data_IF_890292472506
#
_entry.id   IF_890292472506
#
_cell.length_a   1.000
_cell.length_b   1.000
_cell.length_c   1.000
_cell.angle_alpha   90.00
_cell.angle_beta   90.00
_cell.angle_gamma   90.00
#
_symmetry.space_group_name_H-M   'P 1'
#
loop_
_entity.id
_entity.type
_entity.pdbx_description
1 polymer ?
#
# COMPACT_ATOMS: atom_id res chain seq x y z
N UNK A 1 5.32 4.49 5.99
CA UNK A 1 5.98 3.44 5.33
C UNK A 1 5.22 1.95 5.77
N UNK A 2 4.84 1.72 6.76
CA UNK A 2 3.81 0.66 6.74
C UNK A 2 2.42 0.57 6.30
N UNK A 3 1.72 2.05 6.26
CA UNK A 3 0.24 2.17 5.60
C UNK A 3 0.32 1.93 3.96
N UNK A 4 1.78 2.21 3.55
CA UNK A 4 2.16 2.48 1.76
C UNK A 4 2.21 1.02 1.54
N UNK A 5 2.97 0.22 2.84
CA UNK A 5 3.03 -1.43 2.30
C UNK A 5 2.07 -1.75 2.11
N UNK A 6 0.98 -1.70 2.86
CA UNK A 6 -0.36 -2.76 3.23
C UNK A 6 -1.32 -1.94 1.66
N UNK A 7 -1.19 -0.76 1.77
CA UNK A 7 -2.11 -0.14 0.94
C UNK A 7 -1.36 -0.52 -0.92
N UNK A 8 -0.21 -0.24 -0.82
CA UNK A 8 0.43 -0.93 -1.71
C UNK A 8 0.25 -2.91 -2.52
N UNK A 9 0.35 -3.39 -1.38
CA UNK A 9 -0.48 -4.46 -1.34
C UNK A 9 -1.69 -4.48 -2.23
N UNK A 10 -2.85 -3.76 -1.94
CA UNK A 10 -4.15 -3.70 -2.43
C UNK A 10 -3.81 -3.07 -3.76
N UNK A 11 -3.13 -1.52 -3.79
CA UNK A 11 -3.41 -1.17 -5.06
C UNK A 11 -2.40 -1.18 -6.59
N UNK A 12 -1.38 -2.40 -6.13
CA UNK A 12 -0.34 -3.08 -6.97
C UNK A 12 0.41 -1.95 -7.65
N UNK A 13 0.28 -0.74 -7.37
CA UNK A 13 0.99 0.21 -8.07
C UNK A 13 1.62 1.41 -7.57
N UNK A 14 2.61 1.48 -7.55
CA UNK A 14 3.50 2.63 -6.90
C UNK A 14 3.12 3.89 -7.07
N UNK A 15 2.96 4.53 -8.07
CA UNK A 15 2.43 6.11 -8.84
C UNK A 15 0.90 6.04 -7.87
N UNK A 16 -0.08 5.36 -7.41
CA UNK A 16 -1.22 5.04 -6.80
C UNK A 16 -0.90 5.10 -5.51
N UNK A 17 -0.30 4.61 -5.59
CA UNK A 17 0.01 4.45 -3.41
C UNK A 17 0.59 5.79 -3.22
N UNK A 18 1.85 6.28 -3.62
CA UNK A 18 1.88 7.39 -3.45
C UNK A 18 1.50 8.73 -3.26
N UNK A 19 0.40 8.41 -4.38
CA UNK A 19 -0.59 10.11 -4.73
C UNK A 19 -1.59 9.47 -3.52
N UNK A 20 -2.43 8.82 -3.17
CA UNK A 20 -3.14 8.68 -2.42
C UNK A 20 -2.87 8.48 -0.53
N UNK A 21 -1.47 8.12 -0.31
CA UNK A 21 -1.17 8.08 1.23
C UNK A 21 -0.28 9.43 1.34
N UNK A 22 0.45 10.47 0.19
CA UNK A 22 0.73 11.74 0.29
C UNK A 22 -0.44 12.64 0.49
N UNK A 23 -1.53 12.69 -0.17
CA UNK A 23 -2.45 13.62 -0.02
C UNK A 23 -3.23 13.34 1.06
N UNK A 24 -2.97 12.36 2.23
CA UNK A 24 -3.51 12.43 3.52
C UNK A 24 -2.25 12.14 4.81
N UNK A 25 -1.33 11.89 4.51
CA UNK A 25 -0.52 11.95 5.54
C UNK A 25 0.36 13.22 5.87
N UNK A 26 1.08 13.93 4.36
CA UNK A 26 1.67 14.99 3.97
C UNK A 26 1.22 16.52 4.40
N UNK A 27 -0.16 16.95 4.79
CA UNK A 27 -0.66 17.65 5.42
C UNK A 27 -0.93 17.39 7.06
N UNK A 28 -1.08 16.13 7.67
CA UNK A 28 -0.87 15.88 9.00
C UNK A 28 0.63 15.52 9.37
N UNK A 29 1.31 15.17 8.85
CA UNK A 29 2.77 15.46 9.07
C UNK A 29 3.23 16.94 9.55
N UNK A 30 2.47 18.05 8.29
CA UNK A 30 3.21 19.25 7.88
C UNK A 30 2.23 19.99 9.05
N UNK A 31 1.05 19.78 9.42
CA UNK A 31 0.32 20.29 10.92
C UNK A 31 0.58 19.98 12.09
N UNK A 32 1.45 19.28 11.96
CA UNK A 32 2.20 18.53 13.22
C UNK A 32 3.56 18.77 13.65
N UNK A 33 4.14 19.36 12.60
CA UNK A 33 5.81 20.11 12.47
C UNK A 33 6.67 19.42 12.28
N UNK A 34 6.59 18.16 11.78
CA UNK A 34 7.48 17.30 11.15
C UNK A 34 8.47 18.06 10.19
N UNK A 35 9.60 17.91 9.62
CA UNK A 35 9.93 18.28 8.45
C UNK A 35 9.68 17.79 7.14
N UNK A 36 9.11 19.00 6.45
CA UNK A 36 8.27 18.39 5.14
C UNK A 36 9.53 17.52 4.38
N UNK A 37 10.79 17.71 3.90
CA UNK A 37 11.44 17.33 3.11
C UNK A 37 11.63 15.81 3.88
N UNK A 38 11.84 15.58 4.67
CA UNK A 38 11.88 14.18 5.62
C UNK A 38 10.63 13.11 5.10
N UNK A 39 9.52 14.40 5.02
CA UNK A 39 8.00 13.31 5.59
C UNK A 39 7.89 13.34 3.89
N UNK A 40 8.16 14.10 2.90
CA UNK A 40 7.95 14.06 1.88
C UNK A 40 8.72 13.00 1.31
N UNK A 41 10.21 12.77 1.40
CA UNK A 41 11.37 11.50 1.12
C UNK A 41 10.28 10.35 1.24
N UNK A 42 10.00 10.41 2.89
CA UNK A 42 9.42 9.16 3.49
C UNK A 42 8.37 8.55 3.06
N UNK A 43 7.34 8.99 2.48
CA UNK A 43 6.45 9.16 1.31
C UNK A 43 6.43 8.55 0.16
N UNK A 44 7.42 9.34 -0.61
CA UNK A 44 8.13 8.89 -2.07
C UNK A 44 8.38 7.33 -1.74
N UNK A 45 10.10 7.30 -0.96
CA UNK A 45 10.57 6.30 -0.80
C UNK A 45 9.54 4.57 -0.53
N UNK A 46 7.83 5.82 0.25
CA UNK A 46 7.10 4.36 0.83
C UNK A 46 6.20 3.75 -0.40
N UNK A 47 6.26 4.85 -1.17
CA UNK A 47 5.44 4.58 -2.32
C UNK A 47 5.98 3.94 -3.44
N UNK A 48 7.28 3.75 -3.49
CA UNK A 48 7.73 2.52 -4.40
C UNK A 48 7.92 0.56 -3.71
N UNK A 49 7.77 1.00 -2.37
CA UNK A 49 7.20 -0.39 -1.74
C UNK A 49 6.31 -1.44 -2.73
N UNK A 50 5.29 -0.14 -3.10
CA UNK A 50 3.86 -1.23 -3.62
C UNK A 50 3.90 -2.03 -5.28
N UNK A 51 5.45 -1.48 -5.73
CA UNK A 51 5.92 -2.23 -6.89
C UNK A 51 6.08 -3.62 -6.26
N UNK A 52 6.78 -3.88 -5.08
CA UNK A 52 7.46 -5.32 -5.08
C UNK A 52 6.56 -6.02 -3.72
N UNK A 53 5.41 -5.35 -2.71
CA UNK A 53 4.61 -6.40 -1.96
C UNK A 53 3.80 -6.82 -3.02
N UNK A 54 3.85 -8.10 -2.69
CA UNK A 54 2.65 -8.83 -3.98
C UNK A 54 1.27 -8.68 -2.65
N UNK A 55 0.44 -8.65 -3.75
CA UNK A 55 -0.24 -9.28 -5.02
C UNK A 55 0.34 -7.57 -5.80
N UNK A 56 1.30 -7.60 -6.81
CA UNK A 56 1.45 -6.40 -7.79
C UNK A 56 1.42 -6.15 -9.10
N UNK A 57 0.81 -5.30 -9.74
CA UNK A 57 0.45 -5.73 -11.16
C UNK A 57 1.56 -5.42 -11.89
N UNK A 58 2.53 -4.75 -11.83
CA UNK A 58 3.94 -4.60 -12.08
C UNK A 58 4.77 -6.17 -11.73
N UNK A 59 5.16 -6.60 -10.81
CA UNK A 59 5.49 -7.85 -10.80
C UNK A 59 4.52 -9.46 -11.62
N UNK A 60 3.72 -8.79 -11.90
CA UNK A 60 2.42 -9.89 -12.91
C UNK A 60 3.01 -9.60 -14.11
N UNK A 61 2.92 -8.28 -14.52
CA UNK A 61 3.48 -7.70 -16.07
C UNK A 61 5.03 -8.49 -16.40
N UNK A 62 5.63 -8.24 -15.21
CA UNK A 62 7.25 -8.88 -15.33
C UNK A 62 7.20 -10.45 -15.78
N UNK A 63 6.16 -10.75 -15.09
CA UNK A 63 6.47 -12.69 -15.10
C UNK A 63 5.88 -12.86 -16.33
N UNK A 64 4.69 -12.39 -17.03
CA UNK A 64 4.47 -12.81 -18.25
C UNK A 64 5.48 -12.27 -18.90
N UNK A 65 6.14 -11.37 -19.07
CA UNK A 65 7.15 -10.69 -20.36
C UNK A 65 7.86 -11.59 -19.86
N UNK A 66 8.97 -12.23 -19.09
CA UNK A 66 10.05 -12.92 -18.69
C UNK A 66 9.72 -14.40 -19.17
N UNK A 67 7.92 -15.58 -19.06
CA UNK A 67 8.03 -16.12 -19.08
C UNK A 67 8.37 -17.13 -17.98
N UNK A 68 8.30 -16.31 -16.92
CA UNK A 68 8.32 -16.80 -15.71
C UNK A 68 6.99 -17.32 -15.13
N UNK A 69 7.20 -18.43 -14.05
CA UNK A 69 6.11 -18.68 -13.09
C UNK A 69 5.74 -17.24 -12.01
N UNK A 70 4.30 -16.87 -12.10
CA UNK A 70 3.98 -15.67 -11.68
C UNK A 70 4.30 -15.90 -10.02
N UNK A 71 3.70 -17.24 -9.90
CA UNK A 71 3.84 -17.40 -7.80
C UNK A 71 5.49 -17.75 -7.44
N UNK A 72 6.46 -17.90 -8.37
CA UNK A 72 7.75 -17.72 -7.90
C UNK A 72 8.18 -16.33 -8.35
N UNK A 73 8.14 -15.59 -9.12
CA UNK A 73 8.19 -14.04 -8.92
C UNK A 73 8.02 -13.39 -7.24
N UNK A 74 5.85 -14.09 -7.22
CA UNK A 74 5.85 -13.56 -5.90
C UNK A 74 6.53 -13.57 -4.76
N UNK A 75 6.34 -14.98 -4.15
CA UNK A 75 7.00 -15.60 -3.53
C UNK A 75 8.56 -14.97 -3.43
N UNK A 76 9.50 -15.07 -4.60
CA UNK A 76 10.80 -13.84 -4.48
C UNK A 76 10.64 -12.38 -4.52
N UNK A 77 9.59 -12.29 -4.35
CA UNK A 77 9.29 -10.32 -4.10
C UNK A 77 9.14 -10.68 -2.80
N UNK A 78 8.75 -11.62 -1.88
CA UNK A 78 8.38 -11.19 -0.23
C UNK A 78 9.26 -10.85 0.25
N UNK A 79 10.61 -11.66 -0.03
CA UNK A 79 12.08 -11.30 1.00
C UNK A 79 12.34 -9.41 0.62
N UNK A 80 12.81 -9.34 -0.34
CA UNK A 80 13.71 -7.78 -0.57
C UNK A 80 12.32 -7.36 -0.37
N UNK A 81 11.21 -7.16 -0.09
CA UNK A 81 9.93 -5.67 -0.29
C UNK A 81 10.17 -5.88 1.50
N UNK A 82 10.19 -7.11 2.10
CA UNK A 82 10.49 -6.97 3.64
C UNK A 82 11.49 -6.31 4.24
N UNK A 83 12.85 -6.98 3.57
CA UNK A 83 14.40 -5.81 3.41
C UNK A 83 13.56 -4.33 2.92
N UNK A 84 13.55 -3.94 2.11
CA UNK A 84 13.42 -2.52 1.70
C UNK A 84 13.02 -1.70 2.83
N UNK A 85 11.58 -2.51 3.26
CA UNK A 85 10.54 -1.65 4.46
C UNK A 85 11.54 -1.94 5.56
N UNK A 86 12.32 -2.72 5.96
CA UNK A 86 13.10 -2.99 7.55
C UNK A 86 13.95 -1.46 6.78
N UNK A 87 14.39 -1.81 6.39
CA UNK A 87 15.83 -0.86 5.80
C UNK A 87 15.36 0.98 6.03
N UNK A 88 14.42 0.84 5.68
CA UNK A 88 13.17 2.43 5.60
C UNK A 88 13.10 2.45 6.43
N UNK A 89 12.82 1.64 7.45
CA UNK A 89 12.11 2.24 8.92
C UNK A 89 13.24 2.62 9.62
N UNK A 90 14.31 1.60 9.14
CA UNK A 90 15.55 1.61 10.07
C UNK A 90 16.43 3.23 9.89
N UNK A 91 16.71 3.45 8.93
CA UNK A 91 16.84 4.69 8.23
C UNK A 91 16.02 5.67 9.04
N UNK A 92 15.34 5.67 8.34
CA UNK A 92 13.83 7.16 9.44
C UNK A 92 13.86 6.86 11.03
N UNK A 93 13.96 5.60 11.71
CA UNK A 93 14.26 5.95 13.18
C UNK A 93 16.02 6.20 13.24
N UNK A 94 16.97 5.88 12.52
CA UNK A 94 17.94 6.47 12.90
C UNK A 94 18.44 7.75 12.72
N UNK A 95 17.71 8.55 11.65
CA UNK A 95 17.71 9.45 11.57
C UNK A 95 17.11 10.60 12.28
N UNK A 96 15.75 10.19 13.45
CA UNK A 96 14.73 10.63 14.11
C UNK A 96 15.58 10.71 15.47
N UNK A 97 16.57 9.59 15.48
CA UNK A 97 17.21 9.44 17.06
C UNK A 97 18.42 10.21 16.79
N UNK A 98 19.00 10.73 15.82
CA UNK A 98 20.41 11.70 15.41
C UNK A 98 19.68 13.04 15.20
N UNK A 99 18.43 13.27 14.90
CA UNK A 99 18.01 14.80 14.43
C UNK A 99 17.17 15.08 15.74
N UNK A 100 16.81 14.76 16.70
CA UNK A 100 16.07 14.77 17.94
C UNK A 100 15.36 16.79 17.94
N UNK A 101 16.32 17.56 17.47
CA UNK A 101 15.62 19.38 17.45
C UNK A 101 15.31 19.39 16.32
N UNK A 102 14.67 18.48 15.37
CA UNK A 102 14.02 18.50 14.40
C UNK A 102 12.63 17.94 14.19
N UNK A 103 12.36 17.16 15.40
CA UNK A 103 11.28 16.54 16.06
C UNK A 103 10.16 17.11 16.87
N UNK A 104 8.92 16.99 16.22
CA UNK A 104 8.08 17.35 17.37
C UNK A 104 7.51 16.84 18.54
N UNK A 105 7.72 17.22 19.64
CA UNK A 105 7.14 16.81 21.59
C UNK A 105 6.53 15.42 21.18
N UNK A 106 6.96 14.81 21.34
CA UNK A 106 6.21 13.06 21.28
C UNK A 106 4.59 13.00 21.17
N UNK A 107 3.50 12.64 20.59
CA UNK A 107 2.47 12.76 20.85
C UNK A 107 1.77 11.57 22.29
N UNK A 108 0.59 12.36 22.58
CA UNK A 108 0.27 10.99 23.56
C UNK A 108 0.10 9.80 22.84
N UNK A 109 0.59 8.54 24.48
CA UNK A 109 1.02 7.50 24.20
C UNK A 109 -0.93 6.94 23.79
N UNK A 110 -0.98 6.90 22.35
CA UNK A 110 -1.69 6.09 21.78
C UNK A 110 -1.75 4.33 22.02
N UNK A 111 -2.95 3.39 23.28
CA UNK A 111 -2.88 2.51 23.59
C UNK A 111 -2.82 1.72 22.71
N UNK A 112 -1.95 0.75 22.60
CA UNK A 112 -2.72 -0.46 21.52
C UNK A 112 -3.76 -1.18 21.14
N UNK A 113 -4.19 -0.54 22.09
CA UNK A 113 -6.08 -1.00 21.76
C UNK A 113 -6.82 -0.17 20.64
N UNK A 114 -6.88 0.97 21.14
CA UNK A 114 -6.71 2.22 20.38
C UNK A 114 -5.79 2.18 18.51
N UNK A 115 -4.79 1.71 18.17
CA UNK A 115 -4.45 1.64 17.30
C UNK A 115 -4.94 0.12 16.95
N UNK A 116 -4.88 -1.10 17.26
CA UNK A 116 -6.35 -2.33 16.66
C UNK A 116 -7.04 -1.75 16.41
N UNK A 117 -7.78 -1.20 17.00
CA UNK A 117 -9.55 -0.81 16.90
C UNK A 117 -9.48 0.38 15.14
N UNK A 118 -8.40 0.91 15.23
CA UNK A 118 -7.86 1.86 13.82
C UNK A 118 -7.52 0.99 12.66
N UNK A 119 -7.04 -0.46 13.13
CA UNK A 119 -6.60 -1.20 11.84
C UNK A 119 -7.59 -1.99 11.63
N UNK A 120 -9.12 -2.55 12.41
CA UNK A 120 -9.92 -2.69 12.07
C UNK A 120 -11.00 -2.21 11.05
N UNK A 121 -10.78 -0.80 10.53
CA UNK A 121 -11.25 -0.62 9.12
C UNK A 121 -10.36 -0.92 7.53
N UNK A 122 -9.03 -1.52 8.00
CA UNK A 122 -8.42 -2.10 7.13
C UNK A 122 -8.96 -3.81 6.75
N UNK A 123 -9.06 -4.38 8.30
CA UNK A 123 -9.65 -5.51 7.28
C UNK A 123 -10.24 -5.74 6.45
N UNK A 124 -11.55 -5.18 5.91
CA UNK A 124 -11.59 -5.71 5.10
C UNK A 124 -10.96 -6.03 3.15
N UNK A 125 -9.89 -4.48 3.31
CA UNK A 125 -8.74 -4.63 2.44
C UNK A 125 -8.28 -5.74 2.21
N UNK A 126 -7.61 -6.13 3.84
CA UNK A 126 -6.74 -8.02 4.22
C UNK A 126 -7.05 -8.88 4.00
N UNK A 127 -8.09 -8.94 4.02
CA UNK A 127 -9.43 -9.99 3.75
C UNK A 127 -9.38 -10.20 2.73
N UNK A 128 -9.30 -9.23 1.42
CA UNK A 128 -9.43 -9.67 -0.25
C UNK A 128 -8.45 -9.60 -0.40
N UNK A 129 -7.21 -8.99 0.00
CA UNK A 129 -5.71 -9.83 -0.51
C UNK A 129 -5.33 -11.14 0.39
N UNK A 130 -5.40 -11.53 1.42
CA UNK A 130 -5.47 -12.83 1.53
C UNK A 130 -6.23 -13.66 0.62
N UNK A 131 -7.78 -13.45 0.48
CA UNK A 131 -8.26 -14.07 -0.73
C UNK A 131 -7.72 -14.18 -2.03
N UNK A 132 -7.01 -13.51 -2.36
CA UNK A 132 -6.81 -13.36 -4.37
C UNK A 132 -5.39 -14.06 -3.70
N UNK A 133 -4.65 -13.81 -2.80
CA UNK A 133 -3.27 -14.75 -2.64
C UNK A 133 -3.27 -16.02 -2.45
N UNK A 134 -4.57 -16.01 -1.45
CA UNK A 134 -4.79 -17.63 -1.64
C UNK A 134 -5.40 -18.32 -2.70
N UNK A 135 -6.42 -17.57 -3.48
CA UNK A 135 -6.77 -18.41 -4.53
C UNK A 135 -5.08 -18.78 -6.19
N UNK A 136 -4.46 -17.78 -5.68
CA UNK A 136 -3.18 -17.84 -6.86
C UNK A 136 -2.57 -19.00 -6.52
N UNK A 137 -2.27 -19.08 -5.46
CA UNK A 137 -1.30 -19.84 -4.56
C UNK A 137 -2.19 -21.37 -4.83
N UNK A 138 -3.28 -21.27 -4.26
CA UNK A 138 -4.07 -22.85 -4.72
C UNK A 138 -4.27 -23.10 -6.03
N UNK A 139 -3.87 -22.69 -7.08
CA UNK A 139 -4.16 -22.68 -8.34
C UNK A 139 -5.13 -22.78 -8.94
N UNK A 140 -6.42 -22.10 -7.82
CA UNK A 140 -7.88 -21.99 -8.68
C UNK A 140 -8.23 -20.89 -9.65
N UNK A 141 -7.58 -20.16 -9.74
CA UNK A 141 -7.45 -18.77 -10.92
C UNK A 141 -6.20 -18.60 -11.00
N UNK A 142 -6.05 -17.86 -12.42
CA UNK A 142 -5.12 -17.21 -13.21
C UNK A 142 -4.96 -15.64 -12.53
N UNK A 143 -3.91 -15.21 -13.14
CA UNK A 143 -3.55 -13.87 -12.83
C UNK A 143 -4.62 -13.01 -13.00
N UNK A 144 -5.09 -13.04 -14.59
CA UNK A 144 -5.70 -12.44 -14.87
C UNK A 144 -7.16 -12.43 -14.22
N UNK A 145 -7.78 -13.66 -13.82
CA UNK A 145 -9.04 -13.99 -12.94
C UNK A 145 -8.79 -13.58 -11.83
N UNK A 146 -7.68 -13.80 -11.18
CA UNK A 146 -7.55 -12.63 -9.68
C UNK A 146 -7.87 -11.58 -10.27
N UNK A 147 -7.22 -10.59 -10.78
CA UNK A 147 -7.57 -9.32 -11.10
C UNK A 147 -8.94 -8.79 -11.49
N UNK A 148 -9.96 -10.00 -11.97
CA UNK A 148 -11.13 -9.61 -12.15
C UNK A 148 -11.68 -9.83 -10.64
N UNK A 149 -11.74 -10.60 -9.83
CA UNK A 149 -12.28 -11.00 -8.44
C UNK A 149 -11.61 -9.72 -8.01
N UNK A 150 -10.22 -9.21 -7.74
CA UNK A 150 -9.82 -8.17 -7.15
C UNK A 150 -10.81 -6.62 -7.20
N UNK A 151 -11.24 -6.73 -8.62
CA UNK A 151 -11.94 -5.71 -9.09
C UNK A 151 -13.32 -5.33 -8.31
N UNK A 152 -14.23 -6.86 -8.25
CA UNK A 152 -15.72 -6.84 -8.02
C UNK A 152 -15.42 -6.87 -6.71
N UNK A 153 -14.37 -7.72 -5.98
CA UNK A 153 -14.19 -7.58 -4.63
C UNK A 153 -14.42 -6.01 -3.48
N UNK A 154 -13.18 -5.24 -4.81
CA UNK A 154 -13.49 -3.99 -4.08
C UNK A 154 -14.74 -3.18 -4.27
N UNK A 155 -15.36 -3.19 -5.45
CA UNK A 155 -16.67 -2.62 -5.86
C UNK A 155 -17.77 -3.31 -4.77
N UNK A 156 -17.49 -4.68 -3.97
CA UNK A 156 -18.44 -4.74 -3.04
C UNK A 156 -17.99 -4.33 -1.52
N UNK A 157 -16.56 -4.33 -1.35
CA UNK A 157 -16.09 -3.26 0.19
C UNK A 157 -16.55 -2.01 0.02
N UNK A 158 -16.79 -1.05 -1.30
CA UNK A 158 -16.83 0.42 -1.28
C UNK A 158 -18.66 0.40 -1.35
N UNK A 159 -19.63 -0.63 -1.69
CA UNK A 159 -20.67 -0.68 -1.82
C UNK A 159 -21.26 -1.33 -0.10
N UNK A 160 -20.59 -1.85 0.00
CA UNK A 160 -20.91 -1.90 1.71
C UNK A 160 -20.48 -0.79 2.99
N UNK A 161 -19.29 -0.29 2.24
CA UNK A 161 -18.69 0.87 3.16
C UNK A 161 -19.71 1.98 2.73
N UNK A 162 -21.05 2.04 1.60
CA UNK A 162 -21.45 3.35 1.63
C UNK A 162 -20.68 4.06 0.92
N UNK A 163 -19.10 4.04 0.50
CA UNK A 163 -18.78 4.87 -0.15
C UNK A 163 -18.72 5.12 -1.98
N UNK A 164 -19.29 3.98 -2.63
CA UNK A 164 -20.01 3.91 -3.72
C UNK A 164 -20.56 5.03 -4.60
N UNK A 165 -19.88 6.37 -4.33
CA UNK A 165 -21.10 7.27 -5.19
C UNK A 165 -20.37 7.56 -6.84
N UNK A 166 -21.58 8.00 -7.61
CA UNK A 166 -20.69 8.68 -9.18
C UNK A 166 -19.83 9.14 -9.31
N UNK A 167 -19.55 10.15 -8.60
CA UNK A 167 -18.54 10.91 -8.18
C UNK A 167 -17.48 10.27 -7.26
N UNK A 168 -17.17 9.07 -6.20
CA UNK A 168 -16.21 8.74 -6.29
C UNK A 168 -15.43 7.42 -7.45
N UNK A 169 -16.93 6.58 -8.06
CA UNK A 169 -16.61 5.97 -9.05
C UNK A 169 -15.73 6.09 -10.22
N UNK A 170 -16.46 7.34 -10.56
CA UNK A 170 -15.94 8.19 -11.71
C UNK A 170 -14.42 8.88 -11.52
N UNK A 171 -14.06 9.14 -10.21
CA UNK A 171 -13.07 9.72 -10.12
C UNK A 171 -11.73 8.64 -9.52
N UNK A 172 -12.09 6.98 -9.12
CA UNK A 172 -11.52 6.10 -8.94
C UNK A 172 -11.14 5.63 -10.27
N UNK A 173 -11.99 5.57 -11.22
CA UNK A 173 -11.25 5.08 -13.18
C UNK A 173 -10.83 6.29 -13.45
N UNK A 174 -10.97 7.78 -13.76
CA UNK A 174 -9.95 8.37 -13.53
C UNK A 174 -8.39 8.41 -13.10
N UNK A 175 -8.28 8.44 -11.89
CA UNK A 175 -7.33 8.08 -11.34
C UNK A 175 -6.52 7.19 -12.04
N UNK A 176 -7.34 5.59 -11.87
CA UNK A 176 -6.71 4.48 -12.69
C UNK A 176 -6.11 4.63 -13.90
N UNK A 177 -6.42 5.00 -14.45
CA UNK A 177 -6.56 5.65 -15.92
C UNK A 177 -5.39 6.91 -16.44
N UNK A 178 -5.36 7.88 -15.53
CA UNK A 178 -3.92 8.40 -15.11
C UNK A 178 -2.52 7.52 -14.66
N UNK A 179 -3.05 7.09 -13.62
CA UNK A 179 -1.51 6.11 -13.28
C UNK A 179 -1.46 5.08 -14.13
N UNK A 180 -1.70 4.46 -14.81
CA UNK A 180 -1.52 3.50 -15.71
C UNK A 180 -1.39 3.47 -16.89
N UNK A 181 -1.39 5.19 -17.54
CA UNK A 181 -0.44 5.31 -18.56
C UNK A 181 0.46 6.02 -18.71
#
# INVERSE_FOLDING_TARGET
ILGCGVFGSVSGSSAATCATISKVALPELKRRGYNEQLALGSLATAGTLGILIPPSITMVVYAVAADASIIRIFLAGFLPSFLLMALFCGYIAWWSIRNKHLMPPPEPKTTFAQKLRASASLIPCALLIVFIVWVLIAGWATATECAAYGVLGSLIIAAAGRSLTWSNFTAGLMGATRLSC
#
